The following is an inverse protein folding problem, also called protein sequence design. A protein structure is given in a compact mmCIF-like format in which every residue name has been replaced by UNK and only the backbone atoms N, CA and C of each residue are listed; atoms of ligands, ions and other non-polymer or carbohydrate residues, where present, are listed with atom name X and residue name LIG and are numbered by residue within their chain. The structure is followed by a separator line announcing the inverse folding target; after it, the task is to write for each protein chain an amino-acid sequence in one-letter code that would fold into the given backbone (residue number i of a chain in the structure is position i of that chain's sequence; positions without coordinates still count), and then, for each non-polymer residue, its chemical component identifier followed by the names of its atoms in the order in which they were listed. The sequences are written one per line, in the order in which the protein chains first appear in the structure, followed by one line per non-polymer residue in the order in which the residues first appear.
data_IF_945690862798
#
_entry.id   IF_945690862798
#
_cell.length_a   1.000
_cell.length_b   1.000
_cell.length_c   1.000
_cell.angle_alpha   90.00
_cell.angle_beta   90.00
_cell.angle_gamma   90.00
#
_symmetry.space_group_name_H-M   'P 1'
#
loop_
_entity.id
_entity.type
_entity.pdbx_description
1 polymer ?
#
# COMPACT_ATOMS: atom_id res chain seq x y z
N UNK A 1 -14.21 -15.52 24.24
CA UNK A 1 -13.39 -17.05 24.97
C UNK A 1 -13.88 -18.08 23.45
N UNK A 2 -14.32 -18.64 24.02
CA UNK A 2 -14.76 -20.19 23.58
C UNK A 2 -14.80 -20.41 22.05
N UNK A 3 -15.45 -19.24 21.24
CA UNK A 3 -14.86 -19.27 19.52
C UNK A 3 -13.37 -19.27 19.48
N UNK A 4 -12.36 -18.31 19.92
CA UNK A 4 -11.67 -18.50 19.71
C UNK A 4 -10.53 -19.26 19.88
N UNK A 5 -10.94 -20.32 21.13
CA UNK A 5 -10.25 -21.56 21.46
C UNK A 5 -10.74 -22.75 20.60
N UNK A 6 -11.20 -22.42 20.07
CA UNK A 6 -12.35 -23.16 18.69
C UNK A 6 -11.20 -23.01 17.92
N UNK A 7 -11.12 -21.76 17.27
CA UNK A 7 -10.32 -21.58 16.49
C UNK A 7 -8.86 -22.16 16.32
N UNK A 8 -8.36 -21.75 17.65
CA UNK A 8 -6.66 -22.17 18.03
C UNK A 8 -6.74 -23.41 17.90
N UNK A 9 -7.70 -24.30 18.32
CA UNK A 9 -7.23 -25.51 18.14
C UNK A 9 -7.56 -26.72 17.25
N UNK A 10 -8.38 -25.61 16.28
CA UNK A 10 -8.76 -26.13 14.51
C UNK A 10 -7.30 -25.82 14.04
N UNK A 11 -6.47 -24.81 14.00
CA UNK A 11 -5.42 -23.98 13.59
C UNK A 11 -4.10 -25.13 14.45
N UNK A 12 -4.48 -25.65 15.06
CA UNK A 12 -3.22 -26.65 15.91
C UNK A 12 -2.27 -25.44 16.74
N UNK A 13 -2.99 -24.36 17.02
CA UNK A 13 -2.18 -23.52 17.93
C UNK A 13 -2.02 -24.60 19.55
N UNK A 14 -0.57 -24.66 19.97
CA UNK A 14 0.24 -25.33 21.38
C UNK A 14 -0.82 -24.24 22.46
N UNK A 15 -1.40 -25.48 23.28
CA UNK A 15 -1.72 -24.66 24.46
C UNK A 15 -1.18 -23.54 24.90
N UNK A 16 0.08 -23.78 25.53
CA UNK A 16 0.90 -22.60 25.52
C UNK A 16 0.83 -21.56 25.27
N UNK A 17 0.78 -21.66 23.84
CA UNK A 17 1.05 -20.35 22.86
C UNK A 17 -0.25 -19.39 23.16
N UNK A 18 -1.66 -20.40 23.40
CA UNK A 18 -2.96 -19.79 23.62
C UNK A 18 -3.29 -18.28 24.12
N UNK A 19 -2.45 -18.42 25.01
CA UNK A 19 -2.49 -17.14 26.02
C UNK A 19 -2.33 -15.83 25.40
N UNK A 20 -0.64 -15.96 24.95
CA UNK A 20 -0.01 -14.55 24.26
C UNK A 20 -1.32 -14.63 22.67
N UNK A 21 -1.99 -15.59 22.43
CA UNK A 21 -2.35 -15.31 21.25
C UNK A 21 -3.94 -14.13 21.37
N UNK A 22 -4.23 -14.90 22.61
CA UNK A 22 -5.34 -13.72 23.37
C UNK A 22 -4.94 -12.87 22.86
N UNK A 23 -3.88 -12.32 24.42
CA UNK A 23 -3.39 -11.12 24.23
C UNK A 23 -3.16 -10.15 23.41
N UNK A 24 -2.56 -10.83 22.25
CA UNK A 24 -2.41 -10.20 20.79
C UNK A 24 -3.71 -9.50 20.68
N UNK A 25 -5.02 -10.27 20.32
CA UNK A 25 -6.12 -9.82 20.03
C UNK A 25 -7.02 -8.54 21.10
N UNK A 26 -6.32 -8.55 22.23
CA UNK A 26 -6.80 -7.64 22.97
C UNK A 26 -5.82 -6.50 22.75
N UNK A 27 -4.98 -6.87 21.39
CA UNK A 27 -3.45 -5.44 21.78
C UNK A 27 -3.13 -5.23 22.35
N UNK A 28 -2.56 -6.24 23.10
CA UNK A 28 -1.66 -6.64 24.37
C UNK A 28 -0.14 -7.27 23.81
N UNK A 29 0.79 -5.99 22.73
CA UNK A 29 1.59 -6.80 21.95
C UNK A 29 2.73 -7.34 22.96
N UNK A 30 2.83 -7.24 24.58
CA UNK A 30 4.01 -7.69 25.39
C UNK A 30 4.31 -8.72 25.52
N UNK A 31 3.45 -9.62 24.96
CA UNK A 31 3.92 -11.13 24.44
C UNK A 31 4.27 -11.87 23.37
N UNK A 32 4.04 -10.63 22.14
CA UNK A 32 4.51 -11.05 20.78
C UNK A 32 5.93 -11.97 20.57
N UNK A 33 6.82 -11.37 21.53
CA UNK A 33 8.23 -11.96 21.35
C UNK A 33 8.02 -13.11 21.69
N UNK A 34 7.03 -13.73 22.17
CA UNK A 34 7.38 -15.32 23.31
C UNK A 34 6.66 -16.59 22.06
N UNK A 35 6.21 -15.74 21.50
CA UNK A 35 5.83 -16.82 19.73
C UNK A 35 6.70 -17.18 18.94
N UNK A 36 6.87 -18.61 18.91
CA UNK A 36 7.39 -19.13 17.76
C UNK A 36 7.13 -18.43 16.57
N UNK A 37 7.96 -18.50 15.41
CA UNK A 37 7.33 -17.58 14.16
C UNK A 37 6.57 -19.48 13.41
N UNK A 38 6.65 -19.82 13.32
CA UNK A 38 5.36 -21.33 12.92
C UNK A 38 3.91 -20.85 13.66
N UNK A 39 3.66 -20.37 15.00
CA UNK A 39 2.92 -20.04 15.47
C UNK A 39 1.88 -18.60 15.16
N UNK A 40 3.28 -17.83 14.81
CA UNK A 40 2.50 -16.37 13.93
C UNK A 40 2.45 -16.74 12.00
N UNK A 41 2.59 -17.69 11.54
CA UNK A 41 2.10 -18.19 10.36
C UNK A 41 0.34 -18.70 10.68
N UNK A 42 0.29 -19.58 11.44
CA UNK A 42 -0.80 -20.35 11.88
C UNK A 42 -1.91 -19.03 12.29
N UNK A 43 -1.61 -18.19 12.90
CA UNK A 43 -2.53 -17.30 13.14
C UNK A 43 -2.99 -16.48 11.92
N UNK A 44 -2.46 -16.44 10.79
CA UNK A 44 -2.69 -15.68 9.30
C UNK A 44 -3.68 -16.40 9.32
N UNK A 45 -3.89 -17.53 9.24
CA UNK A 45 -5.47 -18.55 9.04
C UNK A 45 -6.39 -17.97 10.10
N UNK A 46 -6.19 -17.41 10.75
CA UNK A 46 -7.67 -17.10 11.64
C UNK A 46 -7.91 -15.76 10.61
N UNK A 47 -9.18 -15.50 10.49
CA UNK A 47 -9.87 -14.46 10.03
C UNK A 47 -10.01 -13.28 10.60
N UNK A 48 -8.83 -13.34 11.59
CA UNK A 48 -9.04 -11.33 12.24
C UNK A 48 -7.92 -10.67 11.26
N UNK A 49 -8.27 -9.92 11.48
CA UNK A 49 -7.37 -8.51 10.90
C UNK A 49 -6.54 -8.00 12.03
N UNK A 50 -6.54 -7.48 13.05
CA UNK A 50 -5.40 -7.16 13.68
C UNK A 50 -4.20 -7.92 13.18
N UNK A 51 -4.47 -9.97 13.57
CA UNK A 51 -3.21 -10.72 13.69
C UNK A 51 -2.51 -10.50 12.21
N UNK A 52 -2.99 -10.64 11.34
CA UNK A 52 -2.09 -9.75 9.48
C UNK A 52 -1.45 -8.77 9.92
N UNK A 53 -1.92 -7.27 10.83
CA UNK A 53 -1.23 -6.16 10.84
C UNK A 53 0.00 -6.40 11.68
N UNK A 54 -0.10 -7.67 13.21
CA UNK A 54 0.75 -7.74 13.77
C UNK A 54 1.84 -8.65 12.98
N UNK A 55 1.08 -9.73 12.33
CA UNK A 55 2.05 -10.47 11.72
C UNK A 55 3.49 -9.81 11.36
N UNK A 56 2.63 -9.18 10.04
CA UNK A 56 3.77 -8.53 9.17
C UNK A 56 4.46 -7.31 10.04
N UNK A 57 4.32 -6.54 10.90
CA UNK A 57 4.99 -5.83 11.85
C UNK A 57 5.85 -6.78 12.46
N UNK A 58 5.57 -7.82 13.14
CA UNK A 58 6.70 -8.74 14.14
C UNK A 58 7.60 -9.16 12.77
N UNK A 59 7.11 -9.86 12.03
CA UNK A 59 8.12 -10.58 11.22
C UNK A 59 9.45 -9.56 10.25
N UNK A 60 8.87 -8.85 9.82
CA UNK A 60 9.76 -7.65 9.24
C UNK A 60 10.24 -6.69 10.54
N UNK A 61 10.04 -6.34 12.21
CA UNK A 61 11.12 -5.92 13.05
C UNK A 61 12.09 -6.95 13.16
N UNK A 62 11.77 -8.46 13.40
CA UNK A 62 12.47 -9.41 13.78
C UNK A 62 13.56 -9.99 12.96
N UNK A 63 13.18 -9.67 11.40
CA UNK A 63 13.95 -10.55 10.58
C UNK A 63 14.24 -9.60 9.74
N UNK A 64 13.46 -8.08 9.34
CA UNK A 64 14.54 -6.91 8.94
C UNK A 64 15.80 -6.32 9.33
N UNK A 65 16.43 -7.16 9.76
CA UNK A 65 18.17 -7.21 9.89
C UNK A 65 18.63 -6.49 8.38
N UNK A 66 18.35 -4.98 9.06
CA UNK A 66 19.39 -4.05 8.41
C UNK A 66 19.89 -3.92 6.82
N UNK A 67 19.08 -4.50 6.46
CA UNK A 67 19.91 -4.44 4.79
C UNK A 67 18.97 -4.19 3.92
N UNK A 68 19.07 -2.57 3.75
CA UNK A 68 17.91 -1.91 3.29
C UNK A 68 18.42 -2.04 1.55
N UNK A 69 17.24 -2.03 0.80
CA UNK A 69 17.15 -2.62 -0.91
C UNK A 69 17.82 -1.95 -1.48
N UNK A 70 19.01 -2.84 -2.60
CA UNK A 70 19.99 -1.77 -3.50
C UNK A 70 19.84 -2.83 -4.81
N UNK A 71 20.77 -1.60 -5.42
CA UNK A 71 20.52 -2.56 -6.84
C UNK A 71 20.42 -3.59 -7.09
N UNK A 72 19.78 -4.20 -8.02
CA UNK A 72 20.33 -6.01 -8.26
C UNK A 72 19.71 -7.09 -7.16
N UNK A 73 19.22 -6.44 -5.98
CA UNK A 73 18.80 -7.40 -5.25
C UNK A 73 17.43 -7.74 -6.07
N UNK A 74 17.69 -9.53 -5.58
CA UNK A 74 16.08 -10.31 -5.73
C UNK A 74 15.55 -10.36 -4.95
N UNK A 75 14.26 -10.13 -5.42
CA UNK A 75 12.98 -10.46 -4.19
C UNK A 75 11.86 -11.46 -4.96
N UNK A 76 11.01 -11.90 -3.97
CA UNK A 76 10.30 -12.61 -3.83
C UNK A 76 8.85 -12.33 -3.02
N UNK A 77 7.64 -12.17 -4.34
CA UNK A 77 6.69 -11.62 -3.60
C UNK A 77 5.49 -12.46 -2.91
N UNK A 78 5.44 -13.19 -2.07
CA UNK A 78 4.75 -14.07 -1.12
C UNK A 78 3.09 -13.15 -0.79
N UNK A 79 2.74 -13.81 -1.30
CA UNK A 79 0.76 -13.28 -0.53
C UNK A 79 0.35 -12.32 -1.58
N UNK A 80 -0.72 -11.52 -1.50
CA UNK A 80 -2.02 -10.94 -2.21
C UNK A 80 -1.28 -9.37 -1.63
N UNK A 81 -0.84 -8.63 -3.08
CA UNK A 81 -0.79 -7.36 -2.49
C UNK A 81 -1.68 -6.25 -3.16
N UNK A 82 -1.72 -5.04 -3.10
CA UNK A 82 -2.63 -4.04 -3.84
C UNK A 82 -2.70 -3.68 -4.82
N UNK A 83 -1.88 -4.06 -5.33
CA UNK A 83 -1.65 -4.46 -7.55
C UNK A 83 -1.38 -5.74 -7.33
N UNK A 84 -1.56 -5.75 -8.66
CA UNK A 84 -1.01 -7.58 -9.24
C UNK A 84 0.18 -7.54 -9.06
N UNK A 85 0.41 -8.73 -8.89
CA UNK A 85 1.75 -9.32 -8.82
C UNK A 85 2.45 -8.88 -10.04
N UNK A 86 2.18 -9.05 -11.34
CA UNK A 86 3.00 -8.75 -12.49
C UNK A 86 2.96 -7.04 -12.56
N UNK A 87 2.12 -6.11 -12.06
CA UNK A 87 2.67 -4.86 -12.15
C UNK A 87 3.56 -4.28 -10.90
N UNK A 88 3.47 -5.00 -10.45
CA UNK A 88 4.40 -4.80 -8.96
C UNK A 88 5.33 -5.29 -9.12
N UNK A 89 5.83 -6.41 -10.13
CA UNK A 89 7.19 -7.13 -10.55
C UNK A 89 7.57 -5.87 -11.54
N UNK A 90 7.20 -5.76 -12.22
CA UNK A 90 7.23 -4.58 -13.76
C UNK A 90 8.08 -3.49 -12.92
N UNK A 91 7.18 -2.90 -11.89
CA UNK A 91 7.89 -1.43 -10.79
C UNK A 91 9.17 -2.37 -10.65
N UNK A 92 9.14 -3.04 -10.02
CA UNK A 92 10.52 -3.66 -9.11
C UNK A 92 11.55 -3.33 -10.27
N UNK A 93 11.75 -4.12 -11.60
CA UNK A 93 12.39 -4.41 -12.26
C UNK A 93 12.42 -3.10 -12.86
N UNK A 94 11.94 -1.99 -13.12
CA UNK A 94 11.83 -1.17 -13.75
C UNK A 94 13.06 -0.42 -12.81
N UNK A 95 13.18 -0.25 -11.82
CA UNK A 95 14.01 0.39 -10.34
C UNK A 95 14.90 -0.62 -10.43
N UNK A 96 15.62 -1.45 -11.54
CA UNK A 96 17.40 -2.34 -11.15
C UNK A 96 17.10 -3.61 -10.42
N UNK A 97 15.91 -3.65 -9.52
CA UNK A 97 15.84 -4.55 -8.54
C UNK A 97 15.28 -6.21 -9.51
N UNK A 98 15.30 -7.65 -9.11
CA UNK A 98 15.00 -8.54 -9.88
C UNK A 98 13.98 -9.88 -9.14
N UNK A 99 12.79 -10.11 -9.91
CA UNK A 99 11.96 -10.71 -9.23
C UNK A 99 12.01 -12.28 -9.16
N UNK A 100 11.87 -12.86 -8.35
CA UNK A 100 11.91 -14.67 -8.97
C UNK A 100 10.40 -14.89 -8.21
N UNK A 101 10.38 -16.36 -8.77
CA UNK A 101 8.86 -16.84 -8.43
C UNK A 101 8.88 -17.42 -6.96
N UNK A 102 10.27 -18.33 -7.12
CA UNK A 102 10.26 -19.29 -5.45
C UNK A 102 12.20 -18.31 -5.42
N UNK A 103 11.93 -18.21 -4.10
CA UNK A 103 13.38 -17.99 -3.23
C UNK A 103 14.28 -19.28 -3.69
N UNK A 104 15.47 -18.54 -4.26
CA UNK A 104 16.56 -19.11 -4.72
C UNK A 104 18.13 -18.77 -3.41
N UNK A 105 19.50 -19.25 -4.51
CA UNK A 105 20.27 -18.99 -3.08
C UNK A 105 20.44 -16.85 -3.39
N UNK A 106 20.47 -16.65 -4.96
CA UNK A 106 20.80 -15.30 -5.18
C UNK A 106 19.12 -14.37 -3.86
N UNK A 107 18.55 -14.89 -4.04
CA UNK A 107 16.73 -14.65 -3.23
C UNK A 107 17.75 -13.47 -1.69
N UNK A 108 17.66 -12.22 -1.90
CA UNK A 108 17.54 -11.25 -0.74
C UNK A 108 16.71 -10.90 -0.26
N UNK A 109 15.85 -10.89 -0.66
CA UNK A 109 14.45 -10.21 0.04
C UNK A 109 13.30 -10.77 0.06
N UNK A 110 12.58 -11.11 0.70
CA UNK A 110 10.72 -11.54 0.83
C UNK A 110 10.27 -10.18 1.31
N UNK A 111 9.17 -9.93 -0.05
CA UNK A 111 8.32 -8.82 0.04
C UNK A 111 6.91 -9.48 0.53
N UNK A 112 6.32 -9.26 1.90
CA UNK A 112 5.35 -9.71 2.34
C UNK A 112 4.12 -9.11 2.09
N UNK A 113 3.04 -9.69 1.28
CA UNK A 113 2.04 -9.18 1.08
C UNK A 113 0.76 -9.64 2.05
N UNK A 114 -0.28 -9.45 1.75
CA UNK A 114 -1.83 -8.96 3.31
C UNK A 114 -1.73 -10.75 3.98
N UNK A 115 -1.66 -11.82 2.60
CA UNK A 115 -1.93 -13.13 2.78
C UNK A 115 -1.10 -14.18 2.60
N UNK A 116 0.60 -14.63 2.57
CA UNK A 116 1.71 -14.66 2.73
C UNK A 116 1.12 -16.23 2.89
N UNK A 117 1.48 -17.26 1.69
CA UNK A 117 1.59 -18.47 2.38
C UNK A 117 2.64 -18.64 3.13
N UNK A 118 2.77 -20.08 3.92
CA UNK A 118 3.76 -20.35 5.06
C UNK A 118 4.59 -21.42 4.34
N UNK A 119 6.12 -20.84 4.34
CA UNK A 119 7.26 -22.32 3.54
C UNK A 119 7.81 -21.91 5.29
N UNK A 120 7.96 -23.51 5.63
CA UNK A 120 9.20 -23.47 6.66
C UNK A 120 10.80 -23.30 6.15
N UNK A 121 11.04 -23.59 4.35
CA UNK A 121 12.15 -22.82 4.71
C UNK A 121 12.60 -21.64 4.56
N UNK A 122 11.65 -21.02 4.39
CA UNK A 122 11.92 -19.34 4.47
C UNK A 122 12.85 -19.21 5.83
N UNK A 123 12.56 -20.09 6.76
CA UNK A 123 13.14 -20.05 8.06
C UNK A 123 14.84 -19.98 8.69
N UNK A 124 14.86 -21.10 7.43
CA UNK A 124 16.71 -20.93 7.25
C UNK A 124 17.35 -20.77 6.52
N UNK A 125 16.41 -19.11 5.61
CA UNK A 125 17.40 -18.49 4.83
C UNK A 125 17.95 -17.13 5.14
N UNK A 126 18.57 -16.76 5.38
CA UNK A 126 19.22 -15.30 5.85
C UNK A 126 18.65 -14.10 4.88
N UNK A 127 17.45 -14.42 4.79
CA UNK A 127 16.61 -13.09 3.53
C UNK A 127 16.03 -11.94 4.23
N UNK A 128 15.97 -11.22 4.28
CA UNK A 128 15.75 -9.75 5.04
C UNK A 128 14.15 -9.36 5.08
N UNK A 129 12.82 -9.53 5.37
CA UNK A 129 11.66 -9.28 5.11
C UNK A 129 11.36 -7.60 5.24
N UNK A 130 10.55 -7.81 3.99
CA UNK A 130 10.10 -6.22 3.71
C UNK A 130 8.76 -5.82 3.30
N UNK A 131 7.97 -4.88 3.11
CA UNK A 131 6.70 -4.72 2.79
C UNK A 131 6.46 -4.22 1.51
N UNK A 132 4.94 -4.20 0.69
CA UNK A 132 5.02 -3.38 -0.97
C UNK A 132 5.23 -2.32 -0.35
N UNK A 133 4.88 -1.80 0.90
CA UNK A 133 4.87 -0.29 0.82
C UNK A 133 6.58 0.26 1.08
N UNK A 134 7.67 -0.34 1.66
CA UNK A 134 9.05 0.08 1.33
C UNK A 134 9.63 -0.24 0.16
N UNK A 135 9.02 -1.22 -0.73
CA UNK A 135 9.86 -1.27 -1.40
C UNK A 135 9.25 -0.54 -3.04
N UNK A 136 7.43 0.28 -2.87
CA UNK A 136 7.01 1.16 -3.32
C UNK A 136 8.02 2.02 -3.59
N UNK A 137 7.90 2.66 -1.80
CA UNK A 137 8.98 3.69 -1.55
C UNK A 137 10.37 4.02 -2.33
N UNK A 138 11.18 2.72 -2.19
CA UNK A 138 12.35 2.24 -3.21
C UNK A 138 12.08 2.49 -4.63
N UNK A 139 11.39 1.84 -5.31
CA UNK A 139 11.38 2.14 -6.47
C UNK A 139 10.59 3.51 -6.80
N UNK A 140 9.67 4.38 -5.79
CA UNK A 140 10.13 5.96 -6.44
C UNK A 140 10.78 6.60 -6.05
N UNK A 141 11.83 6.13 -5.40
CA UNK A 141 12.99 6.81 -5.25
C UNK A 141 14.13 6.69 -6.50
N UNK A 142 13.78 5.72 -6.88
CA UNK A 142 14.92 4.91 -7.99
C UNK A 142 14.36 4.71 -9.21
N UNK A 143 13.20 4.59 -9.62
CA UNK A 143 12.84 4.61 -11.21
C UNK A 143 13.12 5.51 -11.93
N UNK A 144 13.62 5.94 -12.92
CA UNK A 144 13.65 7.03 -13.73
C UNK A 144 12.53 7.18 -14.54
N UNK A 145 11.80 8.20 -13.33
CA UNK A 145 10.60 8.84 -13.71
C UNK A 145 10.41 8.91 -15.28
N UNK A 146 9.32 8.29 -16.53
CA UNK A 146 9.47 9.21 -17.08
C UNK A 146 8.64 10.18 -16.80
N UNK A 147 7.48 10.67 -16.07
CA UNK A 147 6.66 11.80 -15.61
C UNK A 147 8.01 12.66 -14.40
N UNK A 148 9.11 12.20 -13.89
CA UNK A 148 10.19 13.12 -13.06
C UNK A 148 10.94 13.57 -14.31
N UNK A 149 11.95 13.01 -15.16
CA UNK A 149 12.75 12.97 -15.96
C UNK A 149 12.44 13.88 -17.00
N UNK A 150 11.27 13.65 -17.46
CA UNK A 150 10.36 14.44 -18.56
C UNK A 150 8.80 14.76 -18.92
N UNK A 151 8.17 15.17 -17.20
CA UNK A 151 7.53 16.54 -17.69
C UNK A 151 7.74 17.39 -18.11
N UNK A 152 7.84 17.47 -19.86
CA UNK A 152 7.68 18.60 -19.77
C UNK A 152 6.36 19.65 -19.23
N UNK A 153 6.17 20.59 -19.10
CA UNK A 153 5.29 21.49 -18.35
C UNK A 153 4.16 21.27 -19.36
N UNK A 154 4.43 21.14 -20.93
CA UNK A 154 2.92 20.99 -21.27
C UNK A 154 2.59 19.51 -21.62
N UNK A 155 3.09 18.31 -21.18
CA UNK A 155 2.76 17.19 -20.93
C UNK A 155 1.99 16.77 -19.23
N UNK A 156 2.57 17.71 -18.32
CA UNK A 156 1.81 17.91 -17.23
C UNK A 156 0.05 18.51 -17.53
N UNK A 157 0.40 19.59 -18.09
CA UNK A 157 -1.06 20.35 -18.10
C UNK A 157 -1.69 19.86 -19.20
N UNK A 158 -1.37 18.83 -20.40
CA UNK A 158 -2.38 17.92 -20.80
C UNK A 158 -2.91 16.70 -19.95
N UNK A 159 -1.87 16.24 -18.53
CA UNK A 159 -2.82 15.65 -17.86
C UNK A 159 -3.48 16.01 -16.97
N UNK A 160 -3.32 17.08 -16.10
CA UNK A 160 -4.10 18.45 -15.67
C UNK A 160 -5.48 18.22 -16.80
N UNK A 161 -5.49 18.56 -17.79
CA UNK A 161 -6.68 19.04 -18.59
C UNK A 161 -7.92 17.57 -18.90
N UNK A 162 -7.04 16.54 -18.69
CA UNK A 162 -7.60 15.25 -18.90
C UNK A 162 -7.87 14.65 -17.90
N UNK A 163 -7.25 15.07 -16.40
CA UNK A 163 -8.10 14.40 -15.03
C UNK A 163 -9.27 15.34 -14.76
N UNK A 164 -9.27 16.89 -14.98
CA UNK A 164 -10.31 17.71 -15.21
C UNK A 164 -11.16 17.91 -15.85
N UNK A 165 -11.66 16.83 -16.83
CA UNK A 165 -12.28 16.56 -18.14
C UNK A 165 -13.95 15.52 -17.34
N UNK A 166 -14.83 16.63 -17.88
CA UNK A 166 -16.03 16.02 -17.64
C UNK A 166 -16.35 14.81 -18.72
N UNK A 167 -15.62 14.83 -19.97
CA UNK A 167 -15.29 13.39 -21.09
C UNK A 167 -15.02 12.17 -19.99
N UNK A 168 -15.58 11.34 -19.85
CA UNK A 168 -15.27 10.15 -19.40
C UNK A 168 -13.88 9.59 -20.51
N UNK A 169 -13.89 9.46 -21.00
CA UNK A 169 -12.90 8.85 -22.13
C UNK A 169 -11.55 9.34 -21.88
N UNK A 170 -11.55 10.89 -21.77
CA UNK A 170 -10.03 11.89 -21.47
C UNK A 170 -10.06 11.54 -20.26
N UNK A 171 -10.69 10.78 -18.70
CA UNK A 171 -10.57 10.81 -17.85
C UNK A 171 -9.96 8.84 -18.10
N UNK A 172 -10.59 8.14 -18.56
CA UNK A 172 -9.83 6.96 -18.94
C UNK A 172 -8.36 6.86 -19.48
N UNK A 173 -8.56 7.69 -20.43
CA UNK A 173 -6.90 7.60 -21.07
C UNK A 173 -5.99 8.55 -20.04
N UNK A 174 -6.40 9.62 -19.02
CA UNK A 174 -5.25 10.37 -17.73
C UNK A 174 -5.05 9.11 -17.35
N UNK A 175 -5.80 8.15 -16.45
CA UNK A 175 -5.74 6.90 -15.57
C UNK A 175 -5.14 6.00 -16.34
N UNK A 176 -4.85 5.39 -17.70
CA UNK A 176 -4.05 4.67 -18.07
C UNK A 176 -2.85 4.96 -17.90
N UNK A 177 -2.56 6.16 -18.46
CA UNK A 177 -1.14 7.06 -18.51
C UNK A 177 -0.21 6.93 -17.28
N UNK A 178 -1.32 7.44 -15.80
CA UNK A 178 -0.86 7.03 -14.71
C UNK A 178 -0.40 5.91 -13.86
N UNK A 179 -1.51 4.66 -14.69
CA UNK A 179 -0.89 3.61 -14.56
C UNK A 179 0.29 2.81 -15.12
N UNK A 180 0.63 3.47 -16.02
CA UNK A 180 1.87 3.34 -16.83
C UNK A 180 2.95 3.94 -16.09
N UNK A 181 2.64 4.85 -15.72
CA UNK A 181 3.84 6.24 -15.42
C UNK A 181 3.90 5.87 -14.02
N UNK A 182 3.40 5.53 -12.89
CA UNK A 182 2.80 6.42 -11.58
C UNK A 182 2.48 8.10 -11.77
N UNK A 183 2.37 8.27 -10.37
CA UNK A 183 1.44 9.38 -10.23
C UNK A 183 1.92 10.46 -9.79
N UNK A 184 2.34 11.68 -10.59
CA UNK A 184 3.31 12.86 -10.14
C UNK A 184 3.05 13.72 -8.88
N UNK A 185 3.22 14.09 -8.05
CA UNK A 185 2.79 14.78 -7.48
C UNK A 185 2.22 16.12 -7.24
N UNK A 186 2.81 16.85 -8.85
CA UNK A 186 1.78 18.00 -9.51
C UNK A 186 0.38 17.64 -10.06
N UNK A 187 0.07 16.45 -9.51
CA UNK A 187 -1.26 15.64 -10.73
C UNK A 187 -2.06 15.41 -9.28
N UNK A 188 -1.74 15.67 -7.88
CA UNK A 188 -2.93 14.50 -7.03
C UNK A 188 -4.04 15.24 -6.86
N UNK A 189 -4.00 16.67 -6.71
CA UNK A 189 -5.29 17.31 -6.05
C UNK A 189 -6.20 16.97 -7.61
N UNK A 190 -5.70 17.25 -8.52
CA UNK A 190 -6.80 17.09 -9.88
C UNK A 190 -7.02 15.54 -9.60
N UNK A 191 -6.09 14.65 -9.34
CA UNK A 191 -6.46 13.41 -9.71
C UNK A 191 -7.89 12.82 -8.37
N UNK A 192 -7.81 13.31 -7.61
CA UNK A 192 -8.38 13.61 -6.03
C UNK A 192 -9.74 14.21 -6.61
N UNK A 193 -9.71 15.33 -7.19
CA UNK A 193 -11.10 16.23 -8.03
C UNK A 193 -11.84 15.25 -8.61
N UNK A 194 -11.18 14.52 -9.96
CA UNK A 194 -11.63 13.50 -10.93
C UNK A 194 -12.92 12.11 -9.64
N UNK A 195 -11.53 11.78 -8.56
CA UNK A 195 -12.78 10.86 -8.16
C UNK A 195 -13.44 11.45 -7.30
N UNK A 196 -13.77 12.58 -6.56
CA UNK A 196 -14.95 12.98 -6.00
C UNK A 196 -15.81 13.40 -7.84
N UNK A 197 -15.90 13.82 -8.38
CA UNK A 197 -16.81 14.24 -9.22
C UNK A 197 -17.10 13.70 -10.51
N UNK A 198 -16.90 12.39 -10.76
CA UNK A 198 -17.00 11.61 -11.76
C UNK A 198 -18.27 10.84 -11.71
N UNK A 199 -19.12 10.42 -12.64
CA UNK A 199 -20.25 9.70 -12.27
C UNK A 199 -20.11 8.50 -12.32
N UNK A 200 -18.58 7.69 -12.71
CA UNK A 200 -18.54 6.38 -13.03
C UNK A 200 -18.05 5.55 -12.10
N UNK A 201 -18.85 4.51 -11.19
CA UNK A 201 -17.83 3.23 -10.42
C UNK A 201 -17.07 2.85 -10.70
N UNK A 202 -16.93 2.79 -12.00
CA UNK A 202 -15.34 2.21 -12.55
C UNK A 202 -14.07 2.92 -12.23
N UNK A 203 -14.54 4.29 -12.96
CA UNK A 203 -13.42 5.17 -12.78
C UNK A 203 -12.90 5.28 -11.25
N UNK A 204 -14.16 5.65 -10.25
CA UNK A 204 -13.80 5.99 -9.08
C UNK A 204 -13.20 5.10 -8.11
N UNK A 205 -13.21 3.62 -8.57
CA UNK A 205 -12.49 2.68 -7.87
C UNK A 205 -10.97 3.12 -8.67
N UNK A 206 -10.81 2.80 -10.18
CA UNK A 206 -9.48 3.02 -10.31
C UNK A 206 -8.96 4.24 -9.66
N UNK A 207 -9.48 5.59 -9.67
CA UNK A 207 -8.64 6.38 -9.53
C UNK A 207 -8.42 6.25 -7.94
N UNK A 208 -9.09 5.92 -7.04
CA UNK A 208 -8.61 5.47 -5.65
C UNK A 208 -7.70 4.57 -5.37
N UNK A 209 -7.55 3.71 -6.33
CA UNK A 209 -6.65 2.54 -6.92
C UNK A 209 -5.38 3.53 -6.97
N UNK A 210 -5.00 4.17 -7.54
CA UNK A 210 -3.88 5.25 -7.76
C UNK A 210 -3.56 6.11 -6.63
N UNK A 211 -4.83 7.02 -6.48
CA UNK A 211 -4.44 7.67 -4.91
C UNK A 211 -3.86 6.86 -3.93
N UNK A 212 -4.13 5.85 -3.40
CA UNK A 212 -3.87 5.19 -2.41
C UNK A 212 -2.46 4.66 -2.46
N UNK A 213 -1.72 4.44 -3.71
CA UNK A 213 -0.60 3.75 -4.09
C UNK A 213 0.55 5.27 -4.00
N UNK A 214 -0.06 6.46 -4.76
CA UNK A 214 0.60 8.11 -4.76
C UNK A 214 1.03 8.15 -3.13
N UNK A 215 0.04 8.57 -1.85
CA UNK A 215 0.19 8.91 -1.19
C UNK A 215 0.27 8.28 0.19
N UNK A 216 1.48 8.76 1.40
CA UNK A 216 1.69 7.96 2.37
C UNK A 216 0.41 7.80 3.50
N UNK A 217 0.93 7.64 4.85
CA UNK A 217 -0.06 7.39 5.74
C UNK A 217 -1.12 8.70 5.92
N UNK A 218 -0.59 9.64 6.39
CA UNK A 218 -1.43 10.91 6.38
C UNK A 218 -2.69 11.04 5.58
N UNK A 219 -2.44 11.12 3.92
CA UNK A 219 -2.91 11.21 2.94
C UNK A 219 -3.78 10.26 2.88
N UNK A 220 -3.68 8.68 3.07
CA UNK A 220 -4.64 7.89 3.40
C UNK A 220 -5.44 7.98 4.26
N UNK A 221 -5.42 8.80 5.70
CA UNK A 221 -6.26 8.87 6.57
C UNK A 221 -7.36 10.06 5.84
N UNK A 222 -6.66 11.00 5.19
CA UNK A 222 -7.31 11.89 4.18
C UNK A 222 -8.31 11.65 3.25
N UNK A 223 -8.10 10.59 2.24
CA UNK A 223 -8.70 10.06 1.71
C UNK A 223 -9.67 9.40 2.16
N UNK A 224 -9.71 8.91 3.67
CA UNK A 224 -10.88 8.08 4.29
C UNK A 224 -11.98 9.27 4.37
N UNK A 225 -11.43 10.39 4.52
CA UNK A 225 -12.45 11.65 5.19
C UNK A 225 -13.64 12.19 4.03
N UNK A 226 -14.62 11.59 4.90
CA UNK A 226 -15.91 12.45 3.46
C UNK A 226 -16.31 13.52 3.97
N UNK A 227 -15.67 14.52 3.09
CA UNK A 227 -16.00 15.72 2.89
C UNK A 227 -16.97 16.02 2.89
N UNK A 228 -18.13 16.79 2.97
CA UNK A 228 -19.18 17.30 2.18
C UNK A 228 -18.57 18.87 1.20
N UNK A 229 -19.31 18.86 -0.08
CA UNK A 229 -18.92 19.87 -0.88
C UNK A 229 -20.13 20.89 -0.34
N UNK A 230 -21.08 21.00 0.45
CA UNK A 230 -21.84 21.67 0.45
C UNK A 230 -22.21 22.05 2.29
N UNK A 231 -22.32 23.08 2.88
CA UNK A 231 -22.23 24.41 2.03
C UNK A 231 -20.82 24.86 1.37
N UNK A 232 -20.67 25.33 0.19
CA UNK A 232 -19.23 25.86 -0.06
C UNK A 232 -18.44 26.71 0.66
N UNK A 233 -18.51 27.21 1.73
CA UNK A 233 -17.84 28.10 2.13
C UNK A 233 -17.14 26.81 3.33
N UNK A 234 -17.81 26.70 3.89
CA UNK A 234 -17.56 25.46 5.20
C UNK A 234 -16.96 24.15 4.40
N UNK A 235 -16.94 23.45 3.08
CA UNK A 235 -16.28 22.75 2.31
C UNK A 235 -15.08 23.20 1.90
N UNK A 236 -14.59 24.37 1.87
CA UNK A 236 -13.64 24.88 1.73
C UNK A 236 -12.65 25.09 2.92
N UNK A 237 -13.24 25.88 3.61
CA UNK A 237 -12.23 25.59 5.29
C UNK A 237 -12.17 23.88 5.63
N UNK A 238 -13.08 23.11 5.34
CA UNK A 238 -13.09 21.52 5.72
C UNK A 238 -12.05 20.99 5.12
N UNK A 239 -11.95 21.25 3.88
CA UNK A 239 -10.62 20.86 2.58
C UNK A 239 -9.22 21.59 3.33
N UNK A 240 -8.98 22.28 3.25
CA UNK A 240 -8.09 23.44 3.43
C UNK A 240 -7.49 22.15 5.31
N UNK A 241 -8.32 22.36 5.94
CA UNK A 241 -8.17 22.17 7.48
C UNK A 241 -7.77 20.36 7.46
N UNK A 242 -8.31 19.65 6.32
CA UNK A 242 -8.42 18.48 6.49
C UNK A 242 -6.94 17.68 5.67
N UNK A 243 -6.51 18.83 4.78
CA UNK A 243 -4.95 18.29 4.49
C UNK A 243 -3.45 19.12 4.54
N UNK A 244 -3.83 19.49 5.64
CA UNK A 244 -3.01 20.28 6.39
C UNK A 244 -1.99 18.62 6.67
N UNK A 245 -0.73 18.71 6.96
CA UNK A 245 0.55 17.68 6.78
C UNK A 245 -0.01 16.34 6.04
N UNK A 246 -0.93 16.44 4.70
CA UNK A 246 -0.86 15.93 3.96
C UNK A 246 0.36 15.98 2.67
N UNK A 247 -0.24 15.07 1.72
CA UNK A 247 0.46 15.73 0.45
C UNK A 247 0.06 16.63 -0.75
N UNK A 248 -1.89 16.93 -0.28
CA UNK A 248 -2.45 17.29 -0.47
C UNK A 248 -2.49 18.92 -0.39
N UNK A 249 -3.04 19.90 -1.83
CA UNK A 249 -3.03 20.92 -1.47
C UNK A 249 -4.72 21.46 -0.99
N UNK A 250 -5.09 21.79 0.09
CA UNK A 250 -6.34 21.97 0.40
C UNK A 250 -6.82 23.30 -0.13
N UNK A 251 -6.32 24.57 -0.59
CA UNK A 251 -6.61 25.34 -1.41
C UNK A 251 -6.98 24.99 -2.88
N UNK A 252 -5.83 24.61 -3.43
CA UNK A 252 -6.50 23.75 -4.41
C UNK A 252 -7.24 23.02 -4.96
N UNK A 253 -7.90 21.94 -4.22
CA UNK A 253 -8.59 21.50 -3.90
C UNK A 253 -10.10 21.87 -3.69
N UNK A 254 -9.95 23.15 -2.77
CA UNK A 254 -11.24 23.98 -2.93
C UNK A 254 -11.61 24.67 -3.89
N UNK A 255 -10.72 24.93 -4.77
CA UNK A 255 -10.72 25.50 -5.96
C UNK A 255 -11.35 24.68 -6.75
N UNK A 256 -10.98 23.65 -7.00
CA UNK A 256 -11.13 22.18 -7.58
C UNK A 256 -12.87 22.05 -8.04
N UNK A 257 -13.10 21.84 -6.73
CA UNK A 257 -14.47 20.82 -6.17
C UNK A 257 -15.23 22.18 -5.69
N UNK A 258 -14.95 22.94 -5.26
CA UNK A 258 -16.35 24.59 -4.88
C UNK A 258 -16.15 24.96 -6.08
N UNK A 259 -16.87 25.18 -7.03
CA UNK A 259 -17.16 25.90 -7.75
C UNK A 259 -18.37 26.95 -7.84
#
# INVERSE_FOLDING_TARGET
WLRFLQECRKRGIPVDHRLAVWALDKGEEGLAGQLPIAAWWALLEIPLPSFRRLFRRFVVDRKGEGRPLRPGAELVLLGTFHQTKANLAAQIETAGLKVAIVPGSQTTHIVLGQRPPYFEMLERLPLTWTTEAAVLEYCREKAPSYLQRTAEPASLERLRTMLSSDREEQLRLALQLLEGGGVPAAVLNELYAAYRLTGSAELKRRTMRLLRSAVGRSGQEFLRKRIPLEPVDRAREQLTRAAEGTEFDGSLLAALLCK
#
